data_IF_618810292063
#
_entry.id   IF_618810292063
#
_cell.length_a   1.000
_cell.length_b   1.000
_cell.length_c   1.000
_cell.angle_alpha   90.00
_cell.angle_beta   90.00
_cell.angle_gamma   90.00
#
_symmetry.space_group_name_H-M   'P 1'
#
loop_
_entity.id
_entity.type
_entity.pdbx_description
1 polymer ?
#
# COMPACT_ATOMS: atom_id res chain seq x y z
N UNK A 1 -14.63 -0.31 15.93
CA UNK A 1 -14.33 0.70 14.88
C UNK A 1 -14.07 0.06 13.64
N UNK A 2 -14.79 0.58 12.76
CA UNK A 2 -14.13 0.29 10.81
C UNK A 2 -12.89 0.97 11.50
N UNK A 3 -12.00 0.28 10.43
CA UNK A 3 -10.73 0.97 9.66
C UNK A 3 -10.61 2.05 9.47
N UNK A 4 -9.51 3.61 10.07
CA UNK A 4 -9.57 4.95 10.22
C UNK A 4 -9.66 5.24 8.51
N UNK A 5 -8.70 4.73 7.53
CA UNK A 5 -9.13 4.92 6.00
C UNK A 5 -10.26 4.82 5.59
N UNK A 6 -10.88 3.73 5.86
CA UNK A 6 -12.22 3.40 5.62
C UNK A 6 -13.37 4.74 6.18
N UNK A 7 -13.19 5.28 7.01
CA UNK A 7 -13.65 6.34 7.90
C UNK A 7 -13.51 7.61 7.24
N UNK A 8 -12.42 7.66 6.82
CA UNK A 8 -11.96 9.11 5.53
C UNK A 8 -12.31 8.94 4.02
N UNK A 9 -12.64 7.98 3.45
CA UNK A 9 -13.29 7.75 2.84
C UNK A 9 -14.60 8.53 2.56
N UNK A 10 -15.32 8.69 3.80
CA UNK A 10 -16.56 8.93 4.16
C UNK A 10 -16.68 10.38 4.28
N UNK A 11 -15.32 11.26 4.99
CA UNK A 11 -15.15 12.69 4.71
C UNK A 11 -14.85 13.00 3.58
N UNK A 12 -13.51 12.56 2.50
CA UNK A 12 -13.77 12.57 1.40
C UNK A 12 -14.96 12.87 0.50
N UNK A 13 -16.08 11.65 0.76
CA UNK A 13 -17.16 11.77 -0.45
C UNK A 13 -18.07 13.09 0.20
N UNK A 14 -18.27 13.20 1.24
CA UNK A 14 -18.92 14.41 1.79
C UNK A 14 -18.31 15.85 1.07
N UNK A 15 -16.70 16.08 1.32
CA UNK A 15 -16.32 17.24 0.91
C UNK A 15 -16.46 17.26 -0.64
N UNK A 16 -16.45 15.89 -1.66
CA UNK A 16 -16.78 16.04 -2.80
C UNK A 16 -18.30 16.72 -2.92
N UNK A 17 -19.06 16.13 -2.31
CA UNK A 17 -20.47 16.51 -2.29
C UNK A 17 -21.14 18.24 -1.79
N UNK A 18 -20.37 18.78 -0.49
CA UNK A 18 -20.97 19.35 0.20
C UNK A 18 -19.86 20.91 0.03
N UNK A 19 -18.82 20.56 -0.84
CA UNK A 19 -17.83 21.55 -0.93
C UNK A 19 -17.26 21.77 -1.91
N UNK A 20 -16.85 20.64 -2.82
CA UNK A 20 -16.23 20.52 -4.81
C UNK A 20 -17.64 20.90 -5.33
N UNK A 21 -18.48 20.37 -4.92
CA UNK A 21 -19.68 20.38 -6.18
C UNK A 21 -20.42 21.60 -5.98
N UNK A 22 -20.48 22.14 -4.65
CA UNK A 22 -21.16 23.75 -4.80
C UNK A 22 -20.17 24.24 -5.32
N UNK A 23 -18.96 24.63 -5.52
CA UNK A 23 -17.91 25.23 -6.10
C UNK A 23 -18.06 25.33 -7.57
N UNK A 24 -18.08 24.09 -8.04
CA UNK A 24 -17.76 23.25 -9.22
C UNK A 24 -18.69 22.31 -9.48
N UNK A 25 -20.29 22.20 -10.52
CA UNK A 25 -20.65 21.15 -10.68
C UNK A 25 -20.06 19.84 -11.20
N UNK A 26 -20.09 18.68 -10.39
CA UNK A 26 -19.60 17.79 -10.59
C UNK A 26 -20.65 16.68 -11.39
N UNK A 27 -20.56 15.71 -12.68
CA UNK A 27 -21.18 15.19 -13.56
C UNK A 27 -20.67 13.40 -12.94
N UNK A 28 -19.66 13.40 -12.93
CA UNK A 28 -19.09 12.12 -12.41
C UNK A 28 -18.56 11.95 -11.16
N UNK A 29 -18.64 10.94 -10.38
CA UNK A 29 -17.80 10.64 -9.03
C UNK A 29 -17.12 9.07 -9.37
N UNK A 30 -15.76 8.63 -9.59
CA UNK A 30 -15.57 7.26 -9.28
C UNK A 30 -14.41 7.27 -8.60
N UNK A 31 -15.10 5.90 -7.98
CA UNK A 31 -14.58 5.02 -6.81
C UNK A 31 -14.47 3.70 -6.86
N UNK A 32 -13.09 3.63 -7.51
CA UNK A 32 -12.64 2.66 -7.66
C UNK A 32 -12.97 1.37 -6.58
N UNK A 33 -13.29 -0.10 -6.67
CA UNK A 33 -13.06 -1.48 -5.57
C UNK A 33 -11.76 -2.39 -6.14
N UNK A 34 -10.53 -1.84 -6.19
CA UNK A 34 -9.17 -2.87 -6.20
C UNK A 34 -9.24 -4.13 -5.76
N UNK A 35 -9.48 -4.86 -6.07
CA UNK A 35 -9.83 -6.21 -5.64
C UNK A 35 -8.16 -6.54 -5.90
N UNK A 36 -6.98 -6.70 -6.98
CA UNK A 36 -6.20 -7.21 -6.48
C UNK A 36 -4.93 -6.63 -7.14
N UNK A 37 -3.74 -6.62 -7.13
CA UNK A 37 -2.83 -5.77 -7.33
C UNK A 37 -1.83 -6.86 -8.20
N UNK A 38 -0.88 -5.94 -9.21
CA UNK A 38 0.25 -6.81 -9.44
C UNK A 38 1.60 -6.98 -8.01
N UNK A 39 1.67 -7.91 -8.48
CA UNK A 39 3.32 -8.61 -7.21
C UNK A 39 4.32 -8.78 -8.18
N UNK A 40 5.29 -8.77 -7.19
CA UNK A 40 6.76 -8.64 -7.93
C UNK A 40 7.63 -9.81 -6.82
N UNK A 41 6.48 -10.18 -5.84
CA UNK A 41 6.84 -11.37 -4.56
C UNK A 41 6.80 -13.11 -5.67
N UNK A 42 7.98 -14.03 -5.62
CA UNK A 42 7.87 -14.95 -5.74
C UNK A 42 6.98 -15.84 -5.06
N UNK A 43 6.40 -17.14 -5.54
CA UNK A 43 5.12 -17.91 -5.23
C UNK A 43 4.74 -17.59 -3.96
N UNK A 44 3.96 -16.38 -4.04
CA UNK A 44 3.02 -16.09 -3.19
C UNK A 44 1.64 -16.89 -3.52
N UNK A 45 0.89 -16.83 -2.60
CA UNK A 45 -0.64 -17.52 -2.99
C UNK A 45 -1.59 -16.89 -3.55
N UNK A 46 -1.47 -15.00 -3.76
CA UNK A 46 -2.27 -14.48 -4.18
C UNK A 46 -1.83 -13.02 -3.74
N UNK A 47 -2.46 -11.97 -4.54
CA UNK A 47 -1.77 -10.34 -4.76
C UNK A 47 -3.20 -9.53 -4.18
N UNK A 48 -4.00 -10.00 -3.38
CA UNK A 48 -5.43 -9.30 -2.94
C UNK A 48 -5.31 -8.30 -2.36
N UNK A 49 -6.17 -7.01 -2.51
CA UNK A 49 -6.47 -6.05 -1.73
C UNK A 49 -6.73 -6.40 -0.21
N UNK A 50 -6.70 -5.48 0.09
CA UNK A 50 -7.37 -5.46 2.05
C UNK A 50 -8.89 -5.37 1.50
N UNK A 51 -9.86 -6.45 2.04
CA UNK A 51 -11.34 -6.43 2.12
C UNK A 51 -11.89 -4.96 2.80
N UNK A 52 -11.48 -4.74 3.21
CA UNK A 52 -11.58 -3.12 4.12
C UNK A 52 -11.70 -2.01 2.85
N UNK A 53 -10.20 -2.14 2.19
CA UNK A 53 -10.41 -1.56 1.17
C UNK A 53 -11.39 -1.49 -0.35
N UNK A 54 -11.41 -2.66 -0.56
CA UNK A 54 -11.93 -3.15 -1.63
C UNK A 54 -13.98 -3.14 -1.45
N UNK A 55 -14.59 -3.01 -0.15
CA UNK A 55 -15.69 -2.67 0.15
C UNK A 55 -16.39 -1.25 0.69
N UNK A 56 -15.04 -0.10 0.60
CA UNK A 56 -15.06 1.12 0.98
C UNK A 56 -15.84 2.30 0.07
N UNK A 57 -15.84 1.51 -1.04
CA UNK A 57 -16.98 2.24 -2.70
C UNK A 57 -18.55 2.12 -1.66
N UNK A 58 -18.44 0.55 -1.69
CA UNK A 58 -19.85 0.22 -1.16
C UNK A 58 -20.34 0.73 0.30
N UNK A 59 -20.04 0.50 0.97
CA UNK A 59 -19.59 1.11 2.53
C UNK A 59 -20.23 2.79 2.38
N UNK A 60 -19.31 3.31 2.11
CA UNK A 60 -19.35 5.17 1.62
C UNK A 60 -20.29 5.24 1.02
N UNK A 61 -20.98 4.67 0.09
CA UNK A 61 -22.26 5.06 -1.02
C UNK A 61 -23.44 4.46 0.23
N UNK A 62 -23.50 3.68 0.48
CA UNK A 62 -24.54 3.12 1.64
C UNK A 62 -24.81 4.01 2.56
N UNK A 63 -23.86 4.76 3.11
CA UNK A 63 -24.00 5.64 4.36
C UNK A 63 -24.66 7.00 3.85
N UNK A 64 -24.31 7.10 2.66
CA UNK A 64 -25.05 8.26 1.64
C UNK A 64 -26.16 8.44 1.05
N UNK A 65 -26.93 6.84 0.57
CA UNK A 65 -28.08 7.00 0.03
C UNK A 65 -29.26 6.24 1.01
N UNK A 66 -28.80 6.06 2.37
CA UNK A 66 -29.78 5.77 3.47
C UNK A 66 -31.07 5.81 3.41
N UNK A 67 -31.33 7.51 3.50
CA UNK A 67 -32.63 7.89 3.29
C UNK A 67 -33.46 8.27 2.05
N UNK A 68 -32.33 8.79 1.26
CA UNK A 68 -32.21 9.23 -0.35
C UNK A 68 -31.39 9.43 -0.95
N UNK A 69 -31.31 9.17 -2.40
CA UNK A 69 -30.18 8.93 -3.36
C UNK A 69 -29.86 10.83 -3.78
N UNK A 70 -28.81 10.81 -3.00
CA UNK A 70 -28.33 12.22 -2.38
C UNK A 70 -27.83 12.55 -4.00
N UNK A 71 -26.71 11.62 -4.06
CA UNK A 71 -25.99 11.27 -6.03
C UNK A 71 -26.91 11.70 -7.30
N UNK A 72 -28.47 11.03 -7.35
CA UNK A 72 -29.58 11.28 -8.25
C UNK A 72 -29.98 12.67 -7.84
N UNK A 73 -30.18 13.25 -6.81
CA UNK A 73 -30.67 14.54 -6.34
C UNK A 73 -29.70 15.63 -7.01
N UNK A 74 -28.35 15.43 -6.73
CA UNK A 74 -27.48 16.26 -7.15
C UNK A 74 -26.98 16.52 -8.86
N UNK A 75 -27.73 15.83 -9.45
CA UNK A 75 -27.60 15.03 -10.77
C UNK A 75 -26.28 14.52 -11.30
N UNK A 76 -25.42 13.95 -10.07
CA UNK A 76 -24.20 13.40 -10.18
C UNK A 76 -23.98 11.88 -10.27
N UNK A 77 -23.27 10.98 -11.33
CA UNK A 77 -23.45 9.60 -11.19
C UNK A 77 -22.15 9.48 -10.29
N UNK A 78 -22.60 8.47 -9.83
CA UNK A 78 -21.16 7.68 -9.38
C UNK A 78 -21.73 6.16 -9.85
N UNK A 79 -19.98 6.04 -10.63
CA UNK A 79 -19.84 4.58 -10.55
C UNK A 79 -18.34 4.06 -10.07
N UNK A 80 -18.61 3.16 -9.32
CA UNK A 80 -17.89 1.60 -8.56
C UNK A 80 -17.34 0.88 -9.92
N UNK A 81 -16.35 1.00 -10.14
CA UNK A 81 -15.78 0.02 -11.12
C UNK A 81 -14.77 -0.96 -10.01
N UNK A 82 -15.59 -2.49 -9.81
CA UNK A 82 -14.11 -3.59 -9.70
C UNK A 82 -13.60 -3.42 -10.65
N UNK A 83 -11.86 -3.62 -10.11
CA UNK A 83 -11.14 -3.77 -11.21
C UNK A 83 -10.17 -4.85 -10.28
N UNK A 84 -9.42 -5.15 -11.16
CA UNK A 84 -8.52 -6.66 -10.71
C UNK A 84 -7.02 -5.99 -11.08
N UNK A 85 -6.70 -4.79 -10.87
CA UNK A 85 -5.09 -3.99 -11.06
C UNK A 85 -4.26 -5.33 -11.61
N UNK A 86 -3.72 -6.56 -10.43
CA UNK A 86 -3.02 -7.43 -10.98
C UNK A 86 -3.02 -8.49 -12.18
N UNK A 87 -4.18 -8.48 -13.12
CA UNK A 87 -4.21 -8.47 -14.44
C UNK A 87 -4.60 -7.61 -15.50
N UNK A 88 -3.56 -6.66 -16.46
CA UNK A 88 -3.40 -5.74 -16.87
C UNK A 88 -4.95 -5.73 -17.68
N UNK A 89 -4.84 -6.80 -18.31
CA UNK A 89 -5.83 -7.60 -19.79
C UNK A 89 -7.24 -7.73 -19.17
N UNK A 90 -7.43 -8.11 -18.01
CA UNK A 90 -8.67 -7.87 -16.84
C UNK A 90 -9.12 -6.53 -16.67
N UNK A 91 -8.23 -5.60 -16.26
CA UNK A 91 -8.84 -4.46 -15.38
C UNK A 91 -8.84 -3.52 -16.91
N UNK A 92 -7.84 -3.69 -18.57
CA UNK A 92 -8.86 -3.22 -19.31
C UNK A 92 -10.09 -3.01 -19.38
N UNK A 93 -10.66 -4.35 -20.02
CA UNK A 93 -12.12 -5.10 -19.72
C UNK A 93 -12.93 -4.33 -18.68
N UNK A 94 -12.33 -4.63 -17.61
CA UNK A 94 -13.30 -4.01 -16.77
C UNK A 94 -13.81 -2.52 -16.56
N UNK A 95 -12.42 -1.50 -16.98
CA UNK A 95 -12.51 -0.26 -17.02
C UNK A 95 -13.78 -0.13 -18.22
N UNK A 96 -13.48 -0.98 -19.43
CA UNK A 96 -14.15 -0.64 -20.37
C UNK A 96 -15.51 -0.97 -20.43
N UNK A 97 -15.92 -1.81 -19.54
CA UNK A 97 -17.26 -1.97 -18.88
C UNK A 97 -17.74 -1.33 -18.09
N UNK A 98 -17.33 -0.03 -17.15
CA UNK A 98 -17.47 0.86 -16.76
C UNK A 98 -18.04 2.21 -17.57
N UNK A 99 -16.76 2.31 -18.44
CA UNK A 99 -16.86 3.19 -18.71
C UNK A 99 -16.89 3.47 -20.24
N UNK A 100 -17.19 2.99 -21.10
CA UNK A 100 -17.89 3.36 -22.37
C UNK A 100 -19.32 3.81 -22.79
N UNK A 101 -20.09 3.62 -21.92
CA UNK A 101 -20.99 4.50 -22.07
C UNK A 101 -21.42 5.48 -21.07
N UNK A 102 -20.93 5.86 -19.80
CA UNK A 102 -20.19 6.62 -19.30
C UNK A 102 -19.39 7.84 -19.94
N UNK A 103 -18.77 7.62 -20.32
CA UNK A 103 -17.85 8.25 -20.98
C UNK A 103 -17.55 8.34 -22.74
N UNK A 104 -18.22 7.29 -23.66
CA UNK A 104 -18.75 7.07 -24.91
C UNK A 104 -17.25 6.78 -25.39
N UNK A 105 -16.52 6.29 -24.78
CA UNK A 105 -14.90 5.41 -25.10
C UNK A 105 -15.51 4.15 -25.88
N UNK A 106 -14.22 4.45 -26.58
CA UNK A 106 -14.19 3.28 -27.82
C UNK A 106 -13.15 2.50 -26.98
N UNK A 107 -12.77 1.21 -27.58
CA UNK A 107 -12.19 0.30 -26.73
C UNK A 107 -10.64 0.63 -26.99
N UNK A 108 -9.99 1.03 -27.85
CA UNK A 108 -8.89 1.20 -28.38
C UNK A 108 -8.71 3.11 -27.48
N UNK A 109 -9.75 4.00 -26.91
CA UNK A 109 -9.11 5.01 -25.67
C UNK A 109 -8.86 3.89 -24.94
N UNK A 110 -9.94 3.53 -24.45
CA UNK A 110 -9.88 2.74 -22.90
C UNK A 110 -8.67 1.78 -22.62
N UNK A 111 -8.25 1.18 -23.86
CA UNK A 111 -7.04 0.20 -23.61
C UNK A 111 -5.90 0.99 -23.60
N UNK A 112 -5.46 2.29 -24.56
CA UNK A 112 -4.54 3.19 -24.24
C UNK A 112 -4.92 4.14 -22.76
N UNK A 113 -5.73 4.54 -22.31
CA UNK A 113 -6.19 5.39 -21.67
C UNK A 113 -5.36 4.27 -19.94
N UNK A 114 -5.70 3.34 -20.38
CA UNK A 114 -5.62 2.55 -19.19
C UNK A 114 -4.37 1.62 -19.23
N UNK A 115 -3.31 1.75 -20.48
CA UNK A 115 -1.98 1.67 -20.53
C UNK A 115 -0.59 2.28 -19.83
N UNK A 116 -1.37 3.66 -20.42
CA UNK A 116 -0.71 5.05 -19.74
C UNK A 116 -0.74 5.25 -18.51
N UNK A 117 -1.85 4.36 -17.86
CA UNK A 117 -2.16 4.59 -16.51
C UNK A 117 -1.32 3.27 -15.66
N UNK A 118 -1.62 2.71 -16.15
CA UNK A 118 -0.17 1.52 -15.49
C UNK A 118 1.51 2.15 -15.50
N UNK A 119 1.99 2.29 -16.93
CA UNK A 119 2.84 3.11 -17.23
C UNK A 119 3.35 4.25 -16.60
N UNK A 120 2.47 4.84 -16.03
CA UNK A 120 2.65 6.16 -14.95
C UNK A 120 3.04 5.38 -14.00
N UNK A 121 2.23 4.14 -13.03
CA UNK A 121 2.59 3.23 -12.09
C UNK A 121 4.33 3.01 -11.94
N UNK A 122 4.08 2.07 -13.11
CA UNK A 122 5.29 1.86 -13.34
C UNK A 122 6.66 2.24 -13.00
N UNK A 123 6.46 3.72 -13.74
CA UNK A 123 7.52 4.81 -13.53
C UNK A 123 7.56 5.33 -12.50
N UNK A 124 6.37 5.13 -11.49
CA UNK A 124 6.81 5.81 -10.46
C UNK A 124 7.31 4.73 -9.30
N UNK A 125 7.04 3.60 -9.48
CA UNK A 125 7.64 3.25 -8.64
C UNK A 125 9.12 2.48 -9.07
N UNK A 126 9.56 2.86 -9.98
CA UNK A 126 10.96 2.17 -10.53
C UNK A 126 11.76 3.61 -10.07
N UNK A 127 11.46 4.91 -9.69
CA UNK A 127 11.76 5.89 -9.21
C UNK A 127 11.90 5.68 -7.88
N UNK A 128 11.06 5.60 -7.36
CA UNK A 128 10.79 5.66 -5.86
C UNK A 128 12.09 4.58 -5.39
N UNK A 129 11.79 3.36 -5.97
CA UNK A 129 13.05 2.20 -5.71
C UNK A 129 13.97 3.00 -5.59
N UNK A 130 14.42 3.41 -7.27
CA UNK A 130 15.73 3.87 -7.25
C UNK A 130 16.39 5.42 -6.31
N UNK A 131 15.72 5.70 -5.64
CA UNK A 131 15.85 6.95 -4.70
C UNK A 131 15.98 5.81 -3.40
N UNK A 132 15.50 4.76 -3.06
CA UNK A 132 15.44 4.17 -1.62
C UNK A 132 17.14 3.38 -2.03
N UNK A 133 17.52 2.86 -2.75
CA UNK A 133 18.68 2.49 -3.33
C UNK A 133 19.74 3.39 -2.85
N UNK A 134 19.64 4.64 -3.45
CA UNK A 134 20.71 5.58 -3.31
C UNK A 134 20.62 6.05 -1.86
N UNK A 135 19.67 5.96 -1.19
CA UNK A 135 19.76 6.54 -0.07
C UNK A 135 20.33 5.24 0.93
N UNK A 136 20.57 3.66 0.61
CA UNK A 136 20.85 2.69 1.02
C UNK A 136 22.28 2.73 1.08
N UNK A 137 22.95 2.91 -0.66
CA UNK A 137 24.06 3.09 -0.85
C UNK A 137 25.03 4.27 0.06
N UNK A 138 24.03 5.39 0.38
CA UNK A 138 24.79 6.65 1.21
C UNK A 138 24.71 6.37 2.39
N UNK A 139 23.53 5.51 3.54
CA UNK A 139 24.03 4.78 4.29
C UNK A 139 25.03 3.83 4.51
N UNK A 140 25.60 2.79 3.39
CA UNK A 140 26.46 2.09 3.68
C UNK A 140 27.75 2.92 3.15
N UNK A 141 28.07 3.76 2.56
CA UNK A 141 29.57 4.89 2.50
C UNK A 141 29.87 5.52 3.63
N UNK A 142 28.54 6.07 4.44
CA UNK A 142 28.33 6.57 5.50
C UNK A 142 28.53 6.01 6.98
N UNK A 143 28.60 5.05 6.79
CA UNK A 143 28.13 3.97 7.80
C UNK A 143 27.41 4.52 9.10
N UNK A 144 25.97 5.14 8.62
CA UNK A 144 24.70 5.62 8.77
C UNK A 144 23.91 4.14 9.08
N UNK A 145 22.80 4.86 10.40
CA UNK A 145 21.91 3.64 10.43
C UNK A 145 20.36 4.41 9.41
N UNK A 146 19.68 3.70 8.45
CA UNK A 146 18.17 4.43 7.79
C UNK A 146 17.42 3.58 8.94
N UNK A 147 16.09 4.35 8.67
CA UNK A 147 15.07 3.09 9.64
C UNK A 147 13.76 2.78 8.14
N UNK A 148 13.93 1.68 8.60
CA UNK A 148 12.57 1.16 7.23
C UNK A 148 11.39 1.13 8.60
N UNK A 149 10.43 2.13 7.37
CA UNK A 149 9.23 2.00 7.90
C UNK A 149 7.93 0.90 7.45
N UNK A 150 7.79 0.13 8.28
CA UNK A 150 7.29 -1.75 8.34
C UNK A 150 5.82 -1.11 8.39
N UNK A 151 5.28 -0.40 7.37
CA UNK A 151 3.44 0.10 7.98
C UNK A 151 3.05 -0.22 6.76
N UNK A 152 1.18 0.00 6.75
CA UNK A 152 0.49 -0.29 5.58
C UNK A 152 0.27 0.97 4.47
N UNK A 153 0.49 1.44 3.37
CA UNK A 153 0.66 2.18 2.35
C UNK A 153 0.25 3.74 2.71
N UNK A 154 -1.06 3.16 3.81
CA UNK A 154 -1.93 5.06 3.91
C UNK A 154 -1.22 5.77 5.10
N UNK A 155 -0.01 5.07 6.01
CA UNK A 155 1.13 5.75 6.59
C UNK A 155 1.63 6.45 5.73
N UNK A 156 2.47 6.44 4.55
CA UNK A 156 3.47 7.21 3.59
C UNK A 156 2.44 8.30 3.47
N UNK A 157 0.97 8.55 3.88
CA UNK A 157 0.14 9.93 3.51
C UNK A 157 1.21 10.78 4.95
N UNK A 158 1.33 12.06 4.53
CA UNK A 158 1.88 12.88 5.74
C UNK A 158 0.32 14.01 6.67
N UNK A 159 -0.85 13.53 6.32
CA UNK A 159 -1.66 13.57 7.53
C UNK A 159 -2.14 12.23 8.10
N UNK A 160 -1.66 11.47 7.91
CA UNK A 160 -1.62 9.84 8.20
C UNK A 160 -0.88 9.25 9.57
N UNK A 161 0.04 9.72 8.86
CA UNK A 161 1.16 9.16 9.37
C UNK A 161 1.90 9.69 11.03
N UNK A 162 0.71 10.51 11.42
CA UNK A 162 1.27 11.00 13.17
C UNK A 162 2.58 11.81 13.05
N UNK A 163 3.32 12.28 11.70
CA UNK A 163 4.39 13.18 11.66
C UNK A 163 5.68 12.18 11.93
N UNK A 164 5.65 11.21 12.19
CA UNK A 164 6.66 10.00 13.09
C UNK A 164 7.86 10.34 12.00
N UNK A 165 7.74 9.70 10.22
CA UNK A 165 8.46 10.23 9.47
C UNK A 165 9.55 11.36 10.04
N UNK A 166 8.46 12.21 9.72
CA UNK A 166 9.24 14.05 9.46
C UNK A 166 10.03 13.50 11.28
N UNK A 167 9.77 13.95 12.49
CA UNK A 167 10.71 13.66 13.35
C UNK A 167 11.48 13.25 13.24
N UNK A 168 11.72 11.67 12.97
CA UNK A 168 12.82 10.98 12.95
C UNK A 168 14.20 11.42 11.86
N UNK A 169 13.45 11.58 10.76
CA UNK A 169 13.79 12.55 9.78
C UNK A 169 14.92 14.13 10.37
N UNK A 170 14.20 14.99 11.13
CA UNK A 170 14.89 16.15 12.40
C UNK A 170 15.92 15.46 13.06
N UNK A 171 15.75 14.36 13.39
CA UNK A 171 17.06 13.50 14.07
C UNK A 171 18.02 13.20 13.43
N UNK A 172 17.77 13.33 11.70
CA UNK A 172 18.48 12.83 10.83
C UNK A 172 19.03 11.69 10.87
N UNK A 173 17.81 10.93 10.53
CA UNK A 173 17.78 9.29 10.46
C UNK A 173 16.79 9.24 8.92
N UNK A 174 17.50 8.60 8.08
CA UNK A 174 16.65 8.86 7.15
C UNK A 174 15.64 7.45 6.87
N UNK A 175 14.18 7.71 6.71
CA UNK A 175 13.29 6.72 6.18
C UNK A 175 13.13 6.09 5.12
N UNK A 176 13.08 5.19 4.61
CA UNK A 176 12.39 4.52 3.52
C UNK A 176 11.27 3.80 4.20
N UNK A 177 10.31 3.64 2.85
CA UNK A 177 8.57 3.07 3.08
C UNK A 177 9.32 1.21 2.54
N UNK A 178 8.40 0.15 2.53
CA UNK A 178 8.29 -0.64 2.28
C UNK A 178 8.63 -1.04 0.94
N UNK A 179 7.50 0.19 -0.04
CA UNK A 179 7.48 0.28 -1.42
C UNK A 179 8.93 1.12 -1.81
N UNK A 180 9.36 1.64 -1.25
CA UNK A 180 11.09 2.70 -1.68
C UNK A 180 12.22 1.44 -1.45
N UNK A 181 11.47 0.42 -0.74
CA UNK A 181 13.29 -0.60 -0.48
C UNK A 181 13.71 -1.20 -2.25
N UNK A 182 14.60 -1.63 -2.46
CA UNK A 182 14.98 -1.48 -4.14
C UNK A 182 14.98 -3.21 -3.87
N UNK A 183 14.54 -4.04 -4.83
CA UNK A 183 14.15 -5.01 -5.09
C UNK A 183 15.17 -5.68 -6.50
N UNK A 184 16.40 -4.41 -6.75
CA UNK A 184 17.67 -5.24 -7.93
C UNK A 184 18.35 -6.33 -7.24
N UNK A 185 18.48 -7.57 -7.93
CA UNK A 185 18.71 -8.67 -7.88
C UNK A 185 20.35 -8.68 -6.68
N UNK A 186 21.31 -7.53 -7.54
CA UNK A 186 22.66 -7.46 -7.04
C UNK A 186 22.55 -6.63 -5.28
N UNK A 187 21.68 -6.48 -4.74
CA UNK A 187 21.26 -5.73 -3.53
C UNK A 187 20.61 -6.87 -3.13
N UNK A 188 19.66 -7.38 -3.66
CA UNK A 188 18.60 -8.79 -3.08
C UNK A 188 19.56 -9.91 -2.69
N UNK A 189 19.95 -10.41 -3.88
CA UNK A 189 20.59 -12.03 -3.49
C UNK A 189 21.45 -11.91 -2.62
N UNK A 190 22.64 -11.58 -2.51
CA UNK A 190 23.63 -10.99 -1.40
C UNK A 190 22.70 -11.21 0.49
N UNK A 191 22.04 -10.40 0.04
CA UNK A 191 21.09 -10.74 1.66
C UNK A 191 20.25 -11.99 1.98
N UNK A 192 20.19 -12.45 0.74
CA UNK A 192 19.52 -13.61 1.18
C UNK A 192 20.38 -14.41 1.07
N UNK A 193 20.89 -14.89 0.08
CA UNK A 193 21.96 -16.37 -0.75
C UNK A 193 21.89 -16.91 0.79
N UNK A 194 22.16 -17.27 1.97
CA UNK A 194 22.37 -17.96 2.84
C UNK A 194 21.30 -18.98 2.83
N UNK A 195 19.79 -18.35 3.18
CA UNK A 195 18.67 -18.72 3.10
C UNK A 195 18.29 -19.39 1.87
N UNK A 196 18.53 -19.23 0.65
CA UNK A 196 18.68 -19.74 -0.76
C UNK A 196 19.94 -21.25 -0.50
N UNK A 197 20.87 -20.77 -0.07
CA UNK A 197 21.89 -22.38 0.32
C UNK A 197 21.28 -23.09 1.03
N UNK A 198 19.94 -22.63 2.30
CA UNK A 198 20.08 -23.47 3.26
C UNK A 198 18.34 -24.05 2.22
N UNK A 199 18.01 -23.88 1.37
CA UNK A 199 16.88 -24.10 0.68
C UNK A 199 15.33 -24.13 1.67
N UNK A 200 15.60 -22.68 2.37
CA UNK A 200 14.30 -22.22 3.06
C UNK A 200 13.22 -21.75 2.08
N UNK A 201 14.18 -20.63 1.12
CA UNK A 201 13.67 -20.06 -0.15
C UNK A 201 14.65 -20.57 -1.02
N UNK A 202 14.03 -20.40 -2.64
CA UNK A 202 14.05 -20.19 -3.76
C UNK A 202 14.70 -19.65 -4.40
N UNK A 203 14.38 -17.94 -4.05
CA UNK A 203 14.77 -16.41 -4.48
C UNK A 203 14.82 -15.98 -3.33
N UNK A 204 15.29 -14.44 -3.61
CA UNK A 204 15.34 -13.59 -2.52
C UNK A 204 14.00 -12.63 -2.42
N UNK A 205 12.78 -12.64 -3.57
CA UNK A 205 11.12 -12.33 -3.09
C UNK A 205 10.24 -13.57 -2.65
N UNK A 206 10.99 -14.61 -2.34
CA UNK A 206 10.03 -15.75 -1.76
C UNK A 206 10.14 -15.79 -0.12
N UNK A 207 8.91 -15.42 0.23
CA UNK A 207 8.60 -15.34 2.04
C UNK A 207 7.66 -16.69 2.38
N UNK A 208 8.06 -17.59 1.89
CA UNK A 208 7.00 -18.92 1.79
C UNK A 208 7.90 -19.37 3.65
N UNK A 209 8.83 -19.30 3.93
CA UNK A 209 9.77 -19.84 5.14
C UNK A 209 9.19 -19.42 6.11
N UNK A 210 8.53 -18.03 6.27
CA UNK A 210 8.37 -16.88 7.25
C UNK A 210 6.60 -16.77 7.05
N UNK A 211 6.31 -16.51 5.72
CA UNK A 211 4.29 -16.37 5.87
C UNK A 211 3.92 -17.04 4.47
N UNK A 212 3.62 -18.17 4.64
CA UNK A 212 2.88 -19.72 4.01
C UNK A 212 1.62 -19.08 3.72
N UNK A 213 1.09 -17.96 3.88
CA UNK A 213 -0.53 -17.94 3.51
C UNK A 213 -0.55 -16.41 2.95
N UNK A 214 0.53 -16.32 1.83
CA UNK A 214 0.63 -15.09 1.29
C UNK A 214 -0.56 -14.66 0.31
N UNK A 215 -1.46 -14.48 0.67
CA UNK A 215 -2.71 -13.66 -0.31
C UNK A 215 -2.46 -12.57 -0.57
N UNK A 216 -2.29 -11.53 0.55
CA UNK A 216 -2.62 -10.16 0.47
C UNK A 216 -1.14 -9.84 0.45
N UNK A 217 -1.29 -8.42 -0.88
CA UNK A 217 -0.30 -8.16 -1.47
C UNK A 217 0.42 -6.98 -0.77
N UNK A 218 -0.68 -6.06 0.05
CA UNK A 218 0.31 -5.37 1.20
C UNK A 218 0.90 -6.08 2.28
N UNK A 219 0.56 -6.94 2.97
CA UNK A 219 0.93 -7.62 3.94
C UNK A 219 2.10 -8.65 3.80
N UNK A 220 2.36 -9.65 1.73
CA UNK A 220 3.18 -10.11 1.92
C UNK A 220 4.90 -9.13 1.96
N UNK A 221 4.18 -7.84 0.64
CA UNK A 221 5.42 -7.23 1.09
C UNK A 221 6.30 -6.67 1.97
N UNK A 222 4.96 -5.91 3.14
CA UNK A 222 5.58 -5.99 4.50
C UNK A 222 6.40 -7.21 5.41
N UNK A 223 6.11 -8.47 5.01
CA UNK A 223 6.76 -9.46 5.43
C UNK A 223 8.19 -9.63 4.84
N UNK A 224 8.38 -9.10 3.37
CA UNK A 224 9.32 -9.18 3.14
C UNK A 224 10.76 -8.11 3.39
N UNK A 225 9.70 -6.60 3.26
CA UNK A 225 10.68 -5.84 4.29
C UNK A 225 11.00 -5.75 4.94
N UNK A 226 10.44 -6.68 6.30
CA UNK A 226 10.96 -7.43 7.42
C UNK A 226 12.02 -8.28 6.87
N UNK A 227 11.60 -8.96 6.35
CA UNK A 227 13.04 -9.74 6.01
C UNK A 227 14.41 -9.14 5.73
N UNK A 228 14.29 -8.15 4.50
CA UNK A 228 15.50 -7.15 3.82
C UNK A 228 15.79 -6.79 5.12
N UNK A 229 14.89 -5.55 6.14
CA UNK A 229 15.48 -4.65 7.11
C UNK A 229 16.62 -5.80 7.40
N UNK A 230 15.79 -6.80 8.62
CA UNK A 230 16.30 -8.03 9.25
C UNK A 230 17.95 -8.24 8.90
N UNK A 231 18.62 -8.10 7.43
CA UNK A 231 19.32 -8.82 6.73
C UNK A 231 20.58 -7.75 6.32
N UNK A 232 19.87 -5.93 6.53
CA UNK A 232 20.87 -5.43 6.17
C UNK A 232 21.49 -4.91 7.28
N UNK A 233 22.78 -4.56 7.05
CA UNK A 233 23.31 -4.08 8.23
C UNK A 233 23.28 -2.47 8.66
N UNK A 234 22.99 -1.25 8.17
CA UNK A 234 22.99 -0.15 8.13
C UNK A 234 21.34 -0.23 8.04
N UNK A 235 20.33 -1.13 8.70
CA UNK A 235 18.73 -0.61 8.04
C UNK A 235 18.45 -1.26 9.73
N UNK A 236 17.37 -0.38 10.35
CA UNK A 236 16.72 -0.73 11.55
C UNK A 236 15.11 -0.74 11.41
N UNK A 237 14.56 -1.47 12.15
CA UNK A 237 12.80 -1.49 11.76
C UNK A 237 11.87 -0.67 12.99
N UNK A 238 11.31 -0.03 12.02
CA UNK A 238 10.03 0.82 13.04
C UNK A 238 8.78 0.20 12.49
N UNK A 239 7.54 -0.69 13.12
CA UNK A 239 6.37 -0.89 12.77
C UNK A 239 5.77 0.13 13.37
N UNK A 240 4.90 0.31 12.30
CA UNK A 240 3.66 1.61 12.50
C UNK A 240 2.04 0.51 12.37
N UNK A 241 1.56 0.29 12.91
CA UNK A 241 0.03 -0.76 13.03
C UNK A 241 -1.20 -0.13 13.99
N UNK A 242 -2.04 -0.66 13.59
CA UNK A 242 -3.12 -0.74 14.47
C UNK A 242 -3.83 -1.96 14.90
N UNK A 243 -3.68 -2.41 15.95
CA UNK A 243 -4.74 -3.99 16.37
C UNK A 243 -6.27 -3.97 16.13
N UNK A 244 -6.71 -3.06 15.14
CA UNK A 244 -8.07 -3.02 14.02
C UNK A 244 -7.65 -3.20 12.78
N UNK A 245 -6.78 -3.29 12.17
CA UNK A 245 -6.42 -3.65 11.40
C UNK A 245 -6.33 -5.17 11.00
N UNK A 246 -7.41 -5.61 10.62
CA UNK A 246 -7.71 -7.29 10.36
C UNK A 246 -6.17 -7.96 9.70
N UNK A 247 -5.57 -7.11 8.59
CA UNK A 247 -4.42 -8.02 8.01
C UNK A 247 -2.67 -7.46 8.44
N UNK A 248 -3.11 -6.80 9.12
CA UNK A 248 -1.41 -6.44 10.06
C UNK A 248 -1.49 -7.68 11.68
N UNK A 249 -2.26 -6.99 12.38
CA UNK A 249 -2.48 -8.25 13.85
C UNK A 249 -2.09 -9.54 13.27
N UNK A 250 -2.39 -10.25 12.34
CA UNK A 250 -2.22 -12.21 12.45
C UNK A 250 -0.59 -11.94 11.87
N UNK A 251 0.20 -10.81 11.37
CA UNK A 251 1.03 -10.87 11.04
C UNK A 251 2.99 -10.06 12.00
N UNK A 252 2.07 -9.44 13.10
CA UNK A 252 2.86 -9.18 14.03
C UNK A 252 3.33 -9.88 15.15
N UNK A 253 3.62 -10.94 15.02
CA UNK A 253 4.44 -12.06 15.80
C UNK A 253 5.40 -12.45 14.88
N UNK A 254 5.36 -12.51 13.46
CA UNK A 254 5.70 -12.48 12.85
C UNK A 254 6.82 -11.85 12.08
N UNK A 255 6.49 -10.45 12.09
CA UNK A 255 7.80 -9.72 11.76
C UNK A 255 8.68 -9.52 12.95
N UNK A 256 8.08 -9.41 13.83
CA UNK A 256 8.79 -9.69 15.35
C UNK A 256 9.59 -10.46 15.52
N UNK A 257 9.25 -12.00 15.31
CA UNK A 257 10.55 -12.91 15.51
C UNK A 257 11.13 -12.77 13.74
N UNK A 258 11.31 -11.93 12.96
CA UNK A 258 11.68 -12.27 11.86
C UNK A 258 12.80 -10.94 12.22
N UNK A 259 12.79 -9.80 12.70
CA UNK A 259 13.68 -9.18 13.16
C UNK A 259 14.44 -8.88 14.14
N UNK A 260 14.03 -9.87 15.25
CA UNK A 260 14.24 -9.98 16.59
C UNK A 260 15.45 -11.20 16.65
N UNK A 261 15.25 -11.89 16.11
CA UNK A 261 15.83 -13.70 15.88
C UNK A 261 17.36 -13.02 15.13
N UNK A 262 17.00 -12.10 14.32
CA UNK A 262 18.42 -11.27 13.30
C UNK A 262 19.37 -10.37 14.08
N UNK A 263 18.57 -10.09 15.60
CA UNK A 263 19.37 -8.75 16.34
C UNK A 263 19.31 -7.16 15.85
N UNK A 264 18.76 -6.87 15.01
CA UNK A 264 18.61 -6.16 14.51
C UNK A 264 17.63 -4.73 15.46
N UNK A 265 17.63 -3.74 15.58
CA UNK A 265 16.79 -3.27 16.60
C UNK A 265 15.79 -2.73 15.86
N UNK A 266 14.28 -3.07 17.00
CA UNK A 266 13.14 -3.16 15.98
C UNK A 266 12.54 -2.53 17.52
N UNK A 267 11.27 -1.44 16.88
CA UNK A 267 10.85 -0.80 17.38
C UNK A 267 9.05 -0.83 16.95
N UNK A 268 7.77 -1.12 17.75
CA UNK A 268 6.62 -1.22 16.87
C UNK A 268 5.17 -0.11 18.14
N UNK A 269 4.65 0.64 17.48
CA UNK A 269 3.54 1.13 17.52
C UNK A 269 2.58 0.20 17.62
N UNK A 270 2.00 -0.80 18.14
CA UNK A 270 0.79 -1.71 17.71
C UNK A 270 -0.55 -0.94 17.62
N UNK A 271 -0.46 -0.12 18.25
CA UNK A 271 -1.88 0.46 18.75
C UNK A 271 -2.00 2.19 18.56
N UNK A 272 -1.62 2.27 17.11
CA UNK A 272 -1.92 4.42 16.72
C UNK A 272 -3.25 4.95 16.64
N UNK A 273 -3.44 5.60 17.74
CA UNK A 273 -4.78 5.91 17.48
C UNK A 273 -5.47 7.13 16.67
N UNK A 274 -5.53 6.87 15.67
CA UNK A 274 -5.50 7.37 14.28
C UNK A 274 -6.62 8.43 14.53
N UNK A 275 -7.87 8.12 15.45
CA UNK A 275 -8.50 9.41 15.97
C UNK A 275 -8.04 10.44 16.72
N UNK A 276 -7.07 10.23 17.52
CA UNK A 276 -6.08 10.85 18.37
C UNK A 276 -4.78 11.46 18.23
N UNK A 277 -4.25 11.43 17.31
CA UNK A 277 -3.06 11.77 16.75
C UNK A 277 -2.11 11.97 17.67
N UNK A 278 -2.50 13.47 18.34
CA UNK A 278 -1.82 13.62 19.76
C UNK A 278 -1.68 13.16 21.06
N UNK A 279 -2.58 12.16 21.03
CA UNK A 279 -2.37 11.09 22.36
C UNK A 279 -1.94 9.69 22.32
N UNK A 280 -1.04 9.71 21.32
CA UNK A 280 -0.58 8.41 20.64
C UNK A 280 0.92 8.16 21.85
#
# INVERSE_FOLDING_TARGET
>A
DPCFPSKVCISHMHNLLETKHKRRPLDLIVFPQVDSMETWLSNSVGSRACPTVVGSADTTRAAFVKESDIFAQKGIKLVIPFVQMGERKLCKRQMLTYFKDVLGLSEDENSRAVEEGFKAQDAFFVEHRKDGRAIIEQLERDQRIGVVLLARPYHNDPGMNHEIPDELQKLGYPILTVQSLPIDEDICRPLFQADIDAGFITDPYDIRDVWKNSYSENTNQKVWAAKFTARHPNLVALELSSFKCGHDAPIYTVIEEIVENSGTPYFSFKDIDENKPTGS
#
